data_IF_513362076928
#
_entry.id   IF_513362076928
#
_cell.length_a   1.000
_cell.length_b   1.000
_cell.length_c   1.000
_cell.angle_alpha   90.00
_cell.angle_beta   90.00
_cell.angle_gamma   90.00
#
_symmetry.space_group_name_H-M   'P 1'
#
loop_
_entity.id
_entity.type
_entity.pdbx_description
1 polymer ?
#
# COMPACT_ATOMS: atom_id res chain seq x y z
N UNK A 1 6.17 -2.68 -15.59
CA UNK A 1 4.44 -2.07 -15.21
C UNK A 1 3.71 -2.57 -14.44
N UNK A 2 2.52 -2.29 -15.02
CA UNK A 2 0.99 -2.10 -13.56
C UNK A 2 0.87 -3.33 -14.68
N UNK A 3 0.30 -4.70 -14.25
CA UNK A 3 -0.22 -5.55 -15.35
C UNK A 3 -2.13 -6.07 -14.55
N UNK A 4 -2.27 -5.26 -13.24
CA UNK A 4 -3.21 -5.32 -12.96
C UNK A 4 -3.68 -4.75 -11.94
N UNK A 5 -4.86 -3.90 -11.61
CA UNK A 5 -4.96 -3.67 -10.07
C UNK A 5 -5.92 -4.69 -9.43
N UNK A 6 -5.56 -4.78 -8.31
CA UNK A 6 -6.52 -5.98 -7.50
C UNK A 6 -7.45 -4.94 -5.72
N UNK A 7 -6.81 -3.99 -6.10
CA UNK A 7 -7.71 -3.24 -4.92
C UNK A 7 -6.88 -1.54 -5.06
N UNK A 8 -8.36 -0.93 -4.67
CA UNK A 8 -8.41 0.32 -4.98
C UNK A 8 -8.80 1.32 -3.84
N UNK A 9 -8.44 2.32 -3.10
CA UNK A 9 -9.25 3.67 -2.84
C UNK A 9 -8.56 4.48 -2.45
N UNK A 10 -8.47 5.54 -2.30
CA UNK A 10 -8.58 6.67 -2.45
C UNK A 10 -6.80 6.43 -1.76
N UNK A 11 -5.62 7.79 -2.52
CA UNK A 11 -4.28 6.91 -1.72
C UNK A 11 -3.49 5.64 -1.54
N UNK A 12 -4.51 5.03 -1.68
CA UNK A 12 -4.07 3.58 -1.21
C UNK A 12 -4.28 2.80 -2.89
N UNK A 13 -3.20 1.82 -3.71
CA UNK A 13 -3.98 1.31 -4.64
C UNK A 13 -2.50 -0.09 -4.36
N UNK A 14 -3.65 -1.37 -4.42
CA UNK A 14 -3.19 -2.32 -4.72
C UNK A 14 -2.39 -3.10 -5.97
N UNK A 15 -1.76 -3.89 -6.75
CA UNK A 15 -1.49 -4.00 -7.79
C UNK A 15 -0.52 -5.18 -8.03
N UNK A 16 -1.06 -5.98 -9.02
CA UNK A 16 -0.06 -7.10 -9.74
C UNK A 16 0.81 -6.59 -10.75
N UNK A 17 2.41 -6.73 -10.67
CA UNK A 17 3.56 -6.00 -11.58
C UNK A 17 3.28 -7.25 -12.78
N UNK A 18 4.18 -7.00 -13.48
CA UNK A 18 4.04 -7.54 -14.94
C UNK A 18 5.40 -8.79 -14.64
N UNK A 19 6.57 -8.35 -13.65
CA UNK A 19 6.98 -9.41 -12.28
C UNK A 19 6.46 -10.54 -11.66
N UNK A 20 5.38 -10.40 -12.18
CA UNK A 20 4.47 -11.06 -11.41
C UNK A 20 4.67 -10.84 -9.41
N UNK A 21 5.36 -10.21 -9.04
CA UNK A 21 5.47 -9.43 -7.81
C UNK A 21 3.99 -8.54 -7.42
N UNK A 22 3.36 -8.63 -6.24
CA UNK A 22 2.79 -7.45 -5.89
C UNK A 22 3.31 -6.47 -5.16
N UNK A 23 2.35 -5.44 -5.54
CA UNK A 23 2.86 -4.17 -4.54
C UNK A 23 1.87 -3.19 -4.10
N UNK A 24 1.61 -2.74 -3.28
CA UNK A 24 1.55 -1.35 -2.09
C UNK A 24 1.68 -0.64 -2.28
N UNK A 25 1.09 0.54 -3.45
CA UNK A 25 1.36 1.63 -3.66
C UNK A 25 0.57 2.71 -2.60
N UNK A 26 1.45 3.69 -2.56
CA UNK A 26 0.99 4.35 -1.14
C UNK A 26 1.24 5.60 -1.39
N UNK A 27 0.43 6.74 -1.03
CA UNK A 27 0.37 8.32 -1.35
C UNK A 27 0.60 9.29 0.14
N UNK A 28 2.05 9.96 0.08
CA UNK A 28 2.36 10.19 1.61
C UNK A 28 2.94 9.44 2.57
N UNK A 29 3.79 10.11 3.41
CA UNK A 29 4.64 8.87 4.59
C UNK A 29 3.72 8.23 5.59
N UNK A 30 2.72 9.26 6.08
CA UNK A 30 2.01 9.31 7.12
C UNK A 30 0.98 8.03 6.95
N UNK A 31 0.48 8.28 5.65
CA UNK A 31 -0.32 6.96 5.35
C UNK A 31 0.38 6.02 4.92
N UNK A 32 1.21 5.63 4.64
CA UNK A 32 1.97 4.51 4.56
C UNK A 32 2.32 4.00 5.91
N UNK A 33 3.18 4.97 6.46
CA UNK A 33 3.45 4.53 7.73
C UNK A 33 2.17 4.05 8.75
N UNK A 34 1.14 4.50 8.98
CA UNK A 34 -0.52 3.88 9.04
C UNK A 34 -0.52 2.71 8.31
N UNK A 35 -0.45 2.56 7.19
CA UNK A 35 -0.36 0.93 6.87
C UNK A 35 0.37 0.03 6.93
N UNK A 36 1.28 0.47 6.69
CA UNK A 36 2.68 -0.78 7.66
C UNK A 36 2.13 -1.06 8.75
N UNK A 37 1.86 0.01 9.71
CA UNK A 37 2.04 -0.51 11.17
C UNK A 37 0.19 -1.84 10.90
N UNK A 38 -0.40 -0.93 10.71
CA UNK A 38 -1.54 -1.98 10.03
C UNK A 38 -1.56 -3.49 9.49
N UNK A 39 -0.40 -3.26 8.46
CA UNK A 39 -0.34 -4.72 7.80
C UNK A 39 0.65 -5.62 8.55
N UNK A 40 1.44 -5.45 9.44
CA UNK A 40 2.15 -5.77 10.48
C UNK A 40 1.70 -6.61 11.64
N UNK A 41 1.10 -5.57 12.25
CA UNK A 41 -0.20 -6.18 13.10
C UNK A 41 -1.54 -7.10 12.92
N UNK A 42 -1.77 -7.74 11.65
CA UNK A 42 -2.26 -8.49 10.93
C UNK A 42 -1.11 -9.41 10.05
N UNK A 43 -0.12 -9.83 10.81
CA UNK A 43 1.07 -10.75 10.31
C UNK A 43 1.05 -11.08 8.79
N UNK A 44 1.31 -9.93 8.56
CA UNK A 44 1.14 -9.04 6.50
C UNK A 44 2.78 -8.49 6.62
N UNK A 45 3.99 -8.79 6.25
CA UNK A 45 5.14 -8.54 6.01
C UNK A 45 5.67 -7.97 4.81
N UNK A 46 6.20 -6.80 4.55
CA UNK A 46 6.58 -6.22 3.27
C UNK A 46 7.76 -6.47 3.16
N UNK A 47 8.22 -7.15 1.98
CA UNK A 47 9.42 -7.73 1.87
C UNK A 47 10.56 -6.65 1.34
N UNK A 48 9.75 -5.46 0.67
CA UNK A 48 10.98 -4.11 0.12
C UNK A 48 10.12 -3.02 0.13
N UNK A 49 10.65 -1.58 0.46
CA UNK A 49 10.22 -0.75 0.54
C UNK A 49 11.03 0.00 -0.92
N UNK A 50 10.38 1.01 -1.53
CA UNK A 50 10.70 1.43 -2.63
C UNK A 50 10.42 3.13 -2.68
N UNK A 51 11.00 4.41 -2.80
CA UNK A 51 9.67 5.46 -2.62
C UNK A 51 10.42 6.46 -3.46
N UNK A 52 9.77 7.25 -4.18
CA UNK A 52 9.69 8.27 -4.96
C UNK A 52 9.58 9.36 -4.55
N UNK A 53 10.50 10.43 -4.39
CA UNK A 53 10.07 11.53 -3.61
C UNK A 53 10.36 12.71 -4.59
N UNK A 54 10.04 12.67 -5.90
CA UNK A 54 10.40 13.38 -6.75
C UNK A 54 8.91 14.45 -7.13
N UNK A 55 7.99 14.13 -6.24
CA UNK A 55 6.98 15.20 -6.57
C UNK A 55 6.44 15.43 -5.17
N UNK A 56 5.42 16.23 -4.91
CA UNK A 56 5.12 17.36 -3.99
C UNK A 56 4.52 16.28 -2.71
N UNK A 57 4.40 15.16 -3.31
CA UNK A 57 3.92 13.99 -2.35
C UNK A 57 4.69 13.36 -2.35
N UNK A 58 5.49 12.56 -1.48
CA UNK A 58 5.73 11.32 -1.41
C UNK A 58 5.05 9.65 -2.20
N UNK A 59 5.58 9.54 -2.94
CA UNK A 59 4.80 7.78 -3.54
C UNK A 59 5.82 6.94 -3.12
N UNK A 60 5.52 5.77 -1.88
CA UNK A 60 5.73 4.44 -1.22
C UNK A 60 5.35 3.68 -2.48
N UNK A 61 6.44 2.34 -2.72
CA UNK A 61 6.17 1.33 -3.17
C UNK A 61 6.61 0.14 -2.36
N UNK A 62 5.69 -0.62 -1.79
CA UNK A 62 5.26 -1.75 -0.53
C UNK A 62 5.00 -3.23 -1.41
N UNK A 63 6.58 -3.40 -1.54
CA UNK A 63 6.52 -5.13 -2.61
C UNK A 63 6.41 -6.36 -1.36
N UNK A 64 5.86 -6.90 -2.17
CA UNK A 64 5.27 -8.31 -1.25
C UNK A 64 6.12 -9.35 -1.49
N UNK A 65 6.56 -10.81 -0.84
CA UNK A 65 6.97 -11.76 -1.66
C UNK A 65 6.02 -12.92 -2.86
N UNK A 66 6.36 -12.98 -3.42
CA UNK A 66 5.78 -14.16 -4.43
C UNK A 66 4.47 -15.41 -3.59
N UNK A 67 5.29 -15.44 -2.07
CA UNK A 67 5.03 -16.78 -1.48
C UNK A 67 3.81 -15.74 -0.61
N UNK A 68 3.33 -14.61 -0.24
CA UNK A 68 2.71 -14.23 -0.09
C UNK A 68 1.39 -14.58 -0.33
N UNK A 69 0.20 -14.44 0.94
CA UNK A 69 -0.91 -14.80 0.71
C UNK A 69 -1.76 -13.79 0.55
N UNK A 70 -1.86 -14.07 -1.12
CA UNK A 70 -2.95 -12.48 -1.83
C UNK A 70 -4.42 -12.51 -1.27
N UNK A 71 -5.34 -13.63 -1.29
CA UNK A 71 -6.59 -13.27 -0.30
C UNK A 71 -6.37 -12.46 0.75
N UNK A 72 -5.26 -13.09 2.27
CA UNK A 72 -5.58 -11.85 3.62
C UNK A 72 -4.81 -10.77 2.96
N UNK A 73 -4.15 -10.56 1.89
CA UNK A 73 -3.69 -8.90 2.08
C UNK A 73 -5.19 -8.38 1.35
N UNK A 74 -5.63 -8.63 0.51
CA UNK A 74 -6.88 -8.00 0.31
C UNK A 74 -7.88 -7.98 0.77
N UNK A 75 -8.19 -8.93 1.75
CA UNK A 75 -9.29 -9.15 2.88
C UNK A 75 -8.48 -8.49 4.21
N UNK A 76 -7.61 -8.16 4.71
CA UNK A 76 -6.85 -6.83 5.38
C UNK A 76 -7.29 -5.81 4.42
N UNK A 77 -6.41 -4.84 3.55
CA UNK A 77 -7.06 -4.06 2.80
C UNK A 77 -8.36 -3.63 2.59
N UNK A 78 -9.23 -4.18 2.80
CA UNK A 78 -10.85 -4.39 2.61
C UNK A 78 -11.28 -3.80 4.06
N UNK A 79 -10.43 -3.88 5.03
CA UNK A 79 -11.31 -3.59 6.57
C UNK A 79 -10.16 -2.59 6.64
N UNK A 80 -9.43 -1.65 6.08
CA UNK A 80 -8.92 -0.43 6.00
C UNK A 80 -9.85 0.78 6.25
N UNK A 81 -10.22 1.87 6.95
CA UNK A 81 -10.97 2.63 6.84
C UNK A 81 -10.89 3.88 5.69
N UNK A 82 -11.12 3.87 4.88
CA UNK A 82 -11.00 4.88 3.85
C UNK A 82 -10.96 6.09 4.18
N UNK A 83 -12.17 6.08 5.39
CA UNK A 83 -12.38 7.67 5.96
C UNK A 83 -11.12 8.47 6.57
N UNK A 84 -10.33 7.57 7.41
CA UNK A 84 -9.04 7.66 8.44
C UNK A 84 -7.90 7.75 7.40
N UNK A 85 -7.81 7.28 6.28
CA UNK A 85 -6.18 7.55 5.24
C UNK A 85 -7.03 8.73 4.42
N UNK A 86 -7.65 9.12 4.09
CA UNK A 86 -8.09 10.45 3.86
C UNK A 86 -8.03 11.93 4.68
N UNK A 87 -8.17 11.54 5.60
CA UNK A 87 -8.13 12.31 6.86
C UNK A 87 -6.45 12.38 7.09
N UNK A 88 -5.96 11.45 7.13
CA UNK A 88 -4.58 11.10 7.75
C UNK A 88 -3.81 11.94 6.48
N UNK A 89 -3.93 12.03 4.90
CA UNK A 89 -3.29 12.48 4.07
C UNK A 89 -3.88 13.85 4.02
N UNK A 90 -4.69 14.56 4.54
CA UNK A 90 -4.74 15.74 4.51
C UNK A 90 -4.79 17.03 6.05
N UNK A 91 -4.32 16.27 6.65
CA UNK A 91 -3.94 16.87 7.79
C UNK A 91 -2.53 17.14 7.05
N UNK A 92 -1.25 16.51 6.58
CA UNK A 92 -0.54 16.50 5.74
C UNK A 92 -0.17 17.08 4.91
N UNK A 93 -0.97 17.45 4.31
CA UNK A 93 -1.09 17.77 2.77
C UNK A 93 -2.24 19.07 2.78
#
# INVERSE_FOLDING_TARGET
MIKEVLFQIQHLKFVNLDSGKYCLIVEDTEVNDYVEEYMLDKGIEIEDVDVNDNDKISIYYNYFSENSNLEKIIETLKKIDSKEVVTIFSLNN
#
